data_IF_995831451959
#
_entry.id   IF_995831451959
#
_cell.length_a   1.000
_cell.length_b   1.000
_cell.length_c   1.000
_cell.angle_alpha   90.00
_cell.angle_beta   90.00
_cell.angle_gamma   90.00
#
_symmetry.space_group_name_H-M   'P 1'
#
loop_
_entity.id
_entity.type
_entity.pdbx_description
1 polymer ?
#
# COMPACT_ATOMS: atom_id res chain seq x y z
N UNK A 1 -18.58 7.99 9.91
CA UNK A 1 -17.93 6.91 9.20
C UNK A 1 -19.08 5.61 9.46
N UNK A 2 -19.11 5.03 8.10
CA UNK A 2 -19.93 3.86 7.64
C UNK A 2 -19.77 3.06 9.12
N UNK A 3 -20.20 2.12 9.28
CA UNK A 3 -20.53 0.62 10.77
C UNK A 3 -19.47 0.09 9.97
N UNK A 4 -19.77 -0.26 9.18
CA UNK A 4 -18.96 -2.03 8.37
C UNK A 4 -17.52 -1.28 8.05
N UNK A 5 -17.44 0.38 8.51
CA UNK A 5 -15.72 0.69 8.23
C UNK A 5 -15.20 1.30 9.66
N UNK A 6 -15.95 1.56 10.47
CA UNK A 6 -15.85 1.69 11.80
C UNK A 6 -14.41 0.73 12.72
N UNK A 7 -15.09 -0.88 12.41
CA UNK A 7 -14.80 -1.75 13.19
C UNK A 7 -12.91 -2.22 12.52
N UNK A 8 -12.72 -1.67 11.39
CA UNK A 8 -11.45 -2.09 10.79
C UNK A 8 -11.57 -3.75 10.22
N UNK A 9 -10.35 -3.71 9.61
CA UNK A 9 -9.90 -4.87 9.02
C UNK A 9 -8.67 -5.04 9.69
N UNK A 10 -8.02 -6.32 10.29
CA UNK A 10 -6.55 -6.90 10.44
C UNK A 10 -6.52 -7.56 9.36
N UNK A 11 -5.35 -7.25 8.75
CA UNK A 11 -4.36 -7.60 7.63
C UNK A 11 -3.19 -8.36 8.17
N UNK A 12 -2.34 -9.09 7.32
CA UNK A 12 -1.39 -9.63 7.58
C UNK A 12 -0.33 -9.58 6.65
N UNK A 13 -1.08 -9.21 5.25
CA UNK A 13 0.25 -8.12 4.55
C UNK A 13 -0.92 -7.81 3.02
N UNK A 14 0.46 -7.55 2.58
CA UNK A 14 -0.43 -6.39 1.40
C UNK A 14 0.42 -7.05 -0.34
N UNK A 15 -0.07 -6.49 -1.25
CA UNK A 15 0.60 -6.60 -2.77
C UNK A 15 0.39 -5.13 -3.29
N UNK A 16 1.10 -4.26 -3.41
CA UNK A 16 0.98 -3.24 -4.44
C UNK A 16 1.00 -3.72 -5.59
N UNK A 17 -0.01 -2.93 -6.75
CA UNK A 17 0.17 -3.21 -8.00
C UNK A 17 0.32 -1.64 -8.41
N UNK A 18 0.57 -1.22 -9.95
CA UNK A 18 0.61 0.36 -10.02
C UNK A 18 0.63 0.08 -11.68
N UNK A 19 -0.32 1.31 -12.24
CA UNK A 19 -0.59 1.74 -13.43
C UNK A 19 0.04 3.15 -13.41
N UNK A 20 -0.20 3.68 -14.91
CA UNK A 20 -0.04 5.12 -14.97
C UNK A 20 -0.23 6.29 -14.17
N UNK A 21 -1.58 5.94 -13.67
CA UNK A 21 -2.71 7.09 -13.24
C UNK A 21 -2.96 6.73 -11.91
N UNK A 22 -2.79 5.29 -11.16
CA UNK A 22 -2.94 5.11 -10.20
C UNK A 22 -2.47 4.20 -9.42
N UNK A 23 -2.80 3.40 -8.02
CA UNK A 23 -2.13 2.52 -7.53
C UNK A 23 -2.88 1.96 -7.17
N UNK A 24 -3.29 0.46 -6.98
CA UNK A 24 -4.22 -0.46 -6.46
C UNK A 24 -3.12 -0.94 -5.45
N UNK A 25 -3.84 -0.78 -3.76
CA UNK A 25 -2.93 -1.93 -2.62
C UNK A 25 -4.29 -3.08 -2.37
N UNK A 26 -3.80 -4.42 -2.06
CA UNK A 26 -4.52 -5.23 -2.22
C UNK A 26 -4.45 -5.68 0.00
N UNK A 27 -4.92 -5.77 0.52
CA UNK A 27 -4.73 -5.98 1.82
C UNK A 27 -5.25 -7.51 1.78
N UNK A 28 -4.15 -8.08 2.44
CA UNK A 28 -4.39 -9.66 2.70
C UNK A 28 -4.67 -9.98 3.85
N UNK A 29 -5.34 -11.33 4.27
CA UNK A 29 -5.31 -12.54 5.72
C UNK A 29 -4.81 -13.24 4.91
N UNK A 30 -4.05 -14.08 5.78
CA UNK A 30 -2.65 -15.33 4.83
C UNK A 30 -2.87 -15.86 6.00
N UNK A 31 -3.57 -16.10 7.27
CA UNK A 31 -3.74 -17.57 7.99
C UNK A 31 -3.83 -18.56 7.77
N UNK A 32 -4.17 -18.25 6.72
CA UNK A 32 -4.40 -20.09 6.13
C UNK A 32 -4.86 -20.25 4.54
N UNK A 33 -4.07 -20.97 3.94
CA UNK A 33 -4.37 -20.76 2.20
C UNK A 33 -6.01 -21.09 1.52
N UNK A 34 -6.83 -21.00 0.81
CA UNK A 34 -6.30 -19.43 -0.06
C UNK A 34 -6.10 -18.56 0.88
N UNK A 35 -5.21 -17.59 0.70
CA UNK A 35 -4.82 -15.96 0.96
C UNK A 35 -6.28 -15.31 0.79
N UNK A 36 -6.57 -14.54 1.15
CA UNK A 36 -7.99 -13.54 0.53
C UNK A 36 -7.22 -12.42 0.85
N UNK A 37 -8.04 -11.51 -0.66
CA UNK A 37 -8.06 -9.88 -0.29
C UNK A 37 -9.28 -10.06 0.55
N UNK A 38 -8.35 -8.70 1.40
CA UNK A 38 -9.81 -8.44 2.47
C UNK A 38 -10.56 -6.97 2.01
N UNK A 39 -9.43 -6.23 1.70
CA UNK A 39 -9.69 -4.59 0.79
C UNK A 39 -8.48 -4.70 0.19
N UNK A 40 -9.77 -3.79 -1.00
CA UNK A 40 -8.58 -2.60 -2.20
C UNK A 40 -8.76 -1.54 -1.81
N UNK A 41 -7.29 -0.91 -1.81
CA UNK A 41 -7.98 0.43 -2.29
C UNK A 41 -7.08 1.27 -3.38
N UNK A 42 -7.73 1.91 -3.91
CA UNK A 42 -7.03 2.62 -5.08
C UNK A 42 -6.70 3.89 -4.84
N UNK A 43 -5.09 4.39 -5.26
CA UNK A 43 -4.71 5.71 -4.62
C UNK A 43 -4.06 5.96 -5.92
N UNK A 44 -3.95 7.51 -5.88
CA UNK A 44 -3.42 8.12 -6.92
C UNK A 44 -1.56 8.14 -6.32
N UNK A 45 -0.95 8.35 -7.46
CA UNK A 45 0.93 8.37 -7.28
C UNK A 45 1.05 9.44 -6.02
N UNK A 46 0.65 10.82 -6.11
CA UNK A 46 0.52 11.78 -5.12
C UNK A 46 0.14 10.84 -3.30
N UNK A 47 -1.20 10.51 -3.20
CA UNK A 47 -1.48 10.06 -1.87
C UNK A 47 -0.36 8.90 -1.64
N UNK A 48 -0.40 8.08 -2.08
CA UNK A 48 0.99 6.39 -2.19
C UNK A 48 2.25 7.55 -1.87
N UNK A 49 2.70 8.27 -2.38
CA UNK A 49 3.91 9.12 -1.65
C UNK A 49 4.10 9.62 -0.44
N UNK A 50 2.36 10.57 0.13
CA UNK A 50 1.32 10.98 1.41
C UNK A 50 2.15 9.80 2.65
N UNK A 51 1.62 8.79 1.89
CA UNK A 51 1.22 7.44 2.53
C UNK A 51 2.50 6.74 3.04
N UNK A 52 3.58 6.86 2.20
CA UNK A 52 4.89 6.45 2.54
C UNK A 52 5.41 7.38 3.29
N UNK A 53 5.50 8.53 3.53
CA UNK A 53 6.10 9.90 4.29
C UNK A 53 5.51 9.86 6.02
N UNK A 54 3.92 9.72 5.43
CA UNK A 54 3.04 9.83 7.23
C UNK A 54 3.77 8.00 7.42
N UNK A 55 3.80 7.10 7.03
CA UNK A 55 4.20 5.81 7.81
C UNK A 55 5.86 5.88 7.90
N UNK A 56 6.73 6.61 7.28
CA UNK A 56 8.39 6.42 7.89
C UNK A 56 8.01 7.48 9.40
N UNK A 57 7.00 8.79 8.96
CA UNK A 57 7.33 9.18 10.85
C UNK A 57 6.37 8.62 11.53
N UNK A 58 5.60 7.85 11.45
CA UNK A 58 5.14 6.91 12.32
C UNK A 58 5.65 5.97 13.07
N UNK A 59 6.56 5.30 11.79
CA UNK A 59 7.39 4.58 12.70
C UNK A 59 8.95 4.82 13.21
N UNK A 60 9.01 5.88 12.72
CA UNK A 60 10.06 6.65 13.23
C UNK A 60 9.91 7.15 15.10
N UNK A 61 8.71 7.70 15.02
CA UNK A 61 8.03 8.02 16.62
C UNK A 61 7.79 6.41 16.94
N UNK A 62 7.41 5.44 16.48
CA UNK A 62 7.43 3.83 17.18
C UNK A 62 8.21 3.56 17.68
N UNK A 63 9.30 3.44 16.71
CA UNK A 63 11.31 3.27 17.17
C UNK A 63 11.63 4.11 18.71
N UNK A 64 10.98 5.40 18.71
CA UNK A 64 11.83 6.24 19.82
C UNK A 64 11.05 5.84 21.27
N UNK A 65 9.76 5.11 20.84
CA UNK A 65 9.28 4.65 21.95
C UNK A 65 8.90 3.71 22.52
N UNK A 66 9.28 2.61 21.77
CA UNK A 66 9.28 0.77 21.57
C UNK A 66 10.61 0.61 21.11
N UNK A 67 11.49 0.79 20.59
CA UNK A 67 12.28 0.13 20.44
C UNK A 67 12.17 -0.15 18.64
N UNK A 68 13.08 -0.67 17.92
CA UNK A 68 12.69 -1.52 16.80
C UNK A 68 12.06 -1.96 16.05
N UNK A 69 10.66 -2.32 15.61
CA UNK A 69 9.89 -3.67 15.29
C UNK A 69 10.50 -4.20 14.86
N UNK A 70 9.74 -5.58 15.65
CA UNK A 70 10.46 -6.97 15.73
C UNK A 70 10.44 -7.21 14.51
N UNK A 71 11.62 -8.07 14.05
CA UNK A 71 11.78 -9.19 12.96
C UNK A 71 10.45 -9.83 12.40
N UNK A 72 10.21 -10.24 11.21
CA UNK A 72 9.31 -10.98 10.50
C UNK A 72 9.61 -12.36 11.04
N UNK A 73 8.76 -13.36 11.49
CA UNK A 73 9.68 -14.90 11.54
C UNK A 73 9.51 -15.52 10.16
N UNK A 74 10.45 -16.05 9.49
CA UNK A 74 10.35 -17.30 8.82
C UNK A 74 11.59 -16.96 7.36
N UNK A 75 12.03 -18.05 6.80
CA UNK A 75 12.91 -17.53 5.52
C UNK A 75 12.39 -16.49 4.56
N UNK A 76 13.55 -15.66 4.08
CA UNK A 76 13.64 -14.74 3.21
C UNK A 76 13.42 -15.34 1.63
N UNK A 77 12.21 -15.35 0.83
CA UNK A 77 12.31 -16.11 -0.04
C UNK A 77 13.71 -15.32 -1.04
N UNK A 78 13.82 -16.87 -2.03
CA UNK A 78 15.52 -16.39 -2.74
C UNK A 78 15.18 -15.26 -3.91
N UNK A 79 13.84 -15.36 -4.43
CA UNK A 79 13.28 -14.65 -5.29
C UNK A 79 11.72 -14.20 -5.23
N UNK A 80 11.41 -12.53 -5.92
CA UNK A 80 10.01 -12.25 -5.71
C UNK A 80 9.41 -13.08 -6.55
N UNK A 81 7.73 -13.50 -5.74
CA UNK A 81 7.04 -14.07 -6.77
C UNK A 81 6.39 -13.04 -8.16
N UNK A 82 6.48 -13.54 -8.83
CA UNK A 82 5.64 -12.24 -10.05
C UNK A 82 3.79 -12.51 -9.40
N UNK A 83 3.65 -11.53 -10.19
CA UNK A 83 1.56 -10.85 -9.92
C UNK A 83 1.16 -12.14 -10.26
N UNK A 84 1.45 -12.98 -10.94
CA UNK A 84 0.46 -13.99 -11.33
C UNK A 84 0.55 -14.65 -10.46
N UNK A 85 1.87 -15.19 -10.03
CA UNK A 85 2.20 -16.42 -8.77
C UNK A 85 1.26 -16.02 -7.94
N UNK A 86 1.33 -14.79 -7.08
CA UNK A 86 1.09 -14.11 -6.03
C UNK A 86 -0.87 -14.41 -6.08
N UNK A 87 -1.52 -13.79 -7.46
CA UNK A 87 -2.48 -13.96 -7.80
C UNK A 87 -3.21 -15.35 -7.58
N UNK A 88 -2.24 -16.50 -8.23
CA UNK A 88 -2.80 -17.96 -8.24
C UNK A 88 -2.93 -18.36 -6.86
N UNK A 89 -2.64 -18.14 -5.79
CA UNK A 89 -2.64 -18.30 -4.44
C UNK A 89 -3.52 -17.32 -3.74
N UNK A 90 -4.49 -16.60 -4.07
CA UNK A 90 -5.53 -15.38 -3.61
C UNK A 90 -6.42 -15.46 -3.98
N UNK A 91 -7.57 -15.68 -3.32
CA UNK A 91 -8.65 -15.26 -3.94
C UNK A 91 -9.51 -13.37 -3.24
N UNK A 92 -9.80 -13.28 -4.56
CA UNK A 92 -10.13 -11.54 -4.48
C UNK A 92 -11.80 -11.53 -5.15
N UNK A 93 -12.23 -11.29 -3.68
CA UNK A 93 -13.80 -11.48 -4.05
C UNK A 93 -14.02 -10.99 -5.35
N UNK A 94 -15.20 -10.85 -5.78
CA UNK A 94 -15.84 -9.88 -6.86
C UNK A 94 -16.58 -8.49 -6.50
N UNK A 95 -17.09 -8.75 -5.30
CA UNK A 95 -17.12 -7.14 -4.79
C UNK A 95 -16.23 -5.89 -3.88
N UNK A 96 -14.80 -6.76 -4.48
CA UNK A 96 -13.46 -5.70 -4.30
C UNK A 96 -13.07 -5.62 -5.28
N UNK A 97 -13.55 -6.06 -6.41
CA UNK A 97 -12.45 -5.91 -7.64
C UNK A 97 -12.40 -4.10 -7.85
N UNK A 98 -13.85 -3.54 -7.66
CA UNK A 98 -13.95 -1.73 -8.54
C UNK A 98 -12.75 -1.38 -6.97
N UNK A 99 -12.52 -1.63 -5.95
CA UNK A 99 -11.85 -0.98 -4.78
C UNK A 99 -12.14 -0.08 -4.22
N UNK A 100 -11.96 0.75 -3.49
CA UNK A 100 -12.39 1.88 -2.77
C UNK A 100 -11.24 2.86 -3.19
N UNK A 101 -12.01 4.47 -3.87
CA UNK A 101 -10.87 5.61 -3.69
C UNK A 101 -10.40 5.76 -2.79
N UNK A 102 -9.21 6.49 -2.11
CA UNK A 102 -8.85 7.17 -1.41
C UNK A 102 -7.78 8.30 -1.69
N UNK A 103 -8.07 9.59 -1.43
CA UNK A 103 -7.19 10.52 -1.94
C UNK A 103 -6.35 11.52 -0.65
N UNK A 104 -6.96 10.76 0.49
CA UNK A 104 -5.90 11.15 1.66
C UNK A 104 -5.69 9.64 2.96
N UNK A 105 -4.44 9.83 4.04
CA UNK A 105 -4.60 9.06 4.30
C UNK A 105 -3.92 9.63 5.66
N UNK A 106 -4.68 8.62 7.28
CA UNK A 106 -4.64 9.01 8.76
C UNK A 106 -3.69 7.81 9.36
N UNK A 107 -2.55 7.90 9.68
CA UNK A 107 -1.68 7.07 10.05
C UNK A 107 -1.29 6.77 11.50
N UNK A 108 -1.55 6.11 12.62
CA UNK A 108 -0.96 6.02 13.76
C UNK A 108 -0.87 4.68 14.34
N UNK A 109 -0.58 4.35 15.44
CA UNK A 109 0.14 3.39 15.63
C UNK A 109 -0.22 2.90 17.53
N UNK A 110 -0.20 1.81 17.60
CA UNK A 110 -0.06 0.93 19.19
C UNK A 110 1.21 0.30 19.48
N UNK A 111 1.30 -0.01 21.05
CA UNK A 111 2.70 -0.77 20.64
C UNK A 111 2.70 -2.38 19.93
N UNK A 112 1.44 -2.46 19.32
CA UNK A 112 1.09 -3.76 18.64
C UNK A 112 0.67 -4.06 17.16
N UNK A 113 0.28 -2.44 16.68
CA UNK A 113 -0.29 -2.49 15.69
C UNK A 113 -0.07 -0.94 15.01
N UNK A 114 -0.31 -0.89 13.60
CA UNK A 114 -0.28 0.48 12.91
C UNK A 114 -1.88 0.57 12.45
N UNK A 115 -2.44 1.02 12.56
CA UNK A 115 -3.72 1.56 11.41
C UNK A 115 -3.71 2.24 10.84
N UNK A 116 -4.57 2.51 9.42
CA UNK A 116 -4.43 3.27 8.45
C UNK A 116 -6.20 3.61 7.99
N UNK A 117 -6.37 4.81 7.95
CA UNK A 117 -7.50 4.96 7.79
C UNK A 117 -7.43 5.90 6.36
N UNK A 118 -7.79 5.28 4.99
CA UNK A 118 -7.68 5.40 4.03
C UNK A 118 -9.19 6.42 3.50
N UNK A 119 -8.71 7.92 3.21
CA UNK A 119 -10.07 9.02 3.20
C UNK A 119 -10.23 9.47 2.14
N UNK A 120 -11.05 9.02 1.44
CA UNK A 120 -12.10 9.87 0.71
C UNK A 120 -12.68 11.42 0.65
N UNK A 121 -11.79 12.55 0.18
CA UNK A 121 -12.37 13.94 0.60
C UNK A 121 -12.81 14.45 -0.66
N UNK A 122 -14.15 15.35 -0.76
CA UNK A 122 -14.54 16.22 -1.39
C UNK A 122 -15.33 16.97 -0.57
N UNK A 123 -15.21 18.22 -0.85
CA UNK A 123 -15.74 19.31 -0.24
C UNK A 123 -17.18 18.83 -0.42
N UNK A 124 -18.16 19.21 0.32
CA UNK A 124 -18.12 19.74 1.79
C UNK A 124 -17.57 18.46 2.70
N UNK A 125 -17.64 16.89 2.58
CA UNK A 125 -17.48 16.45 3.40
C UNK A 125 -16.49 15.50 3.30
N UNK A 126 -16.03 14.58 3.70
CA UNK A 126 -14.87 13.52 3.59
C UNK A 126 -15.48 12.50 4.57
N UNK A 127 -14.92 11.06 4.29
CA UNK A 127 -15.40 9.94 4.41
C UNK A 127 -14.26 8.98 4.56
N UNK A 128 -13.88 8.24 5.58
CA UNK A 128 -13.23 6.67 5.91
C UNK A 128 -13.79 5.58 5.11
N UNK A 129 -13.01 5.44 3.95
CA UNK A 129 -13.19 4.57 2.82
C UNK A 129 -12.93 3.42 3.16
N UNK A 130 -11.37 2.92 3.81
CA UNK A 130 -11.25 2.07 4.61
C UNK A 130 -10.26 1.80 5.78
N UNK A 131 -10.54 1.24 7.11
CA UNK A 131 -9.62 0.93 7.82
C UNK A 131 -8.68 0.04 8.24
N UNK A 132 -7.35 -0.41 8.17
CA UNK A 132 -6.77 -1.05 7.92
C UNK A 132 -5.61 -1.42 9.14
N UNK A 133 -5.87 -2.29 9.65
CA UNK A 133 -4.71 -2.82 11.41
C UNK A 133 -3.53 -3.56 10.41
N UNK A 134 -2.34 -3.56 10.90
CA UNK A 134 -1.11 -4.04 10.43
C UNK A 134 -0.64 -4.39 11.67
N UNK A 135 -0.22 -5.85 11.59
CA UNK A 135 0.83 -6.04 13.34
C UNK A 135 2.54 -5.06 12.67
N UNK A 136 2.59 -4.48 13.48
CA UNK A 136 3.91 -3.97 13.54
C UNK A 136 5.55 -4.44 12.52
N UNK A 137 5.33 -5.33 13.10
CA UNK A 137 6.20 -6.17 12.09
C UNK A 137 6.46 -6.62 10.64
N UNK A 138 4.91 -6.32 10.04
CA UNK A 138 5.06 -6.11 8.81
C UNK A 138 5.17 -4.20 8.51
N UNK A 139 5.36 -3.56 9.27
CA UNK A 139 5.25 -2.08 8.87
C UNK A 139 6.85 -2.04 8.04
N UNK A 140 7.80 -2.48 8.41
CA UNK A 140 9.29 -1.92 7.41
C UNK A 140 8.96 -2.79 6.41
N UNK A 141 8.62 -3.66 6.05
CA UNK A 141 8.45 -5.08 4.82
C UNK A 141 7.42 -4.09 3.71
N UNK A 142 6.72 -3.47 4.74
CA UNK A 142 5.56 -2.44 3.70
C UNK A 142 5.62 -1.20 3.27
N UNK A 143 6.38 -0.51 3.98
CA UNK A 143 7.26 0.76 3.71
C UNK A 143 8.11 0.52 2.54
N UNK A 144 9.39 -0.29 2.46
CA UNK A 144 9.97 -0.98 1.69
C UNK A 144 9.24 -1.20 0.07
N UNK A 145 7.92 -2.08 0.56
CA UNK A 145 7.47 -2.19 -0.89
C UNK A 145 6.56 -0.75 -1.41
N UNK A 146 6.01 -0.12 -0.86
CA UNK A 146 5.84 1.62 -1.13
C UNK A 146 6.69 2.33 -1.93
N UNK A 147 8.18 2.26 -1.35
CA UNK A 147 9.09 2.95 -1.69
C UNK A 147 9.39 2.43 -3.20
N UNK A 148 10.02 1.27 -3.01
CA UNK A 148 9.81 0.09 -4.24
C UNK A 148 9.19 0.42 -5.52
N UNK A 149 7.89 0.32 -5.03
CA UNK A 149 6.60 0.66 -6.25
C UNK A 149 6.41 2.03 -6.61
N UNK A 150 6.90 2.92 -5.87
CA UNK A 150 7.32 4.29 -6.00
C UNK A 150 8.29 4.77 -7.26
N UNK A 151 9.48 4.15 -6.76
CA UNK A 151 10.71 4.25 -7.72
C UNK A 151 10.15 3.61 -8.86
N UNK A 152 9.61 2.20 -9.19
CA UNK A 152 9.45 1.45 -10.31
C UNK A 152 8.35 2.30 -11.28
N UNK A 153 7.92 3.05 -10.23
CA UNK A 153 6.36 3.94 -11.32
C UNK A 153 7.44 5.04 -11.90
N UNK A 154 8.05 5.44 -10.71
CA UNK A 154 8.61 7.05 -11.19
C UNK A 154 9.78 6.68 -12.68
N UNK A 155 10.42 5.09 -13.03
CA UNK A 155 11.11 5.13 -13.77
C UNK A 155 10.56 4.40 -14.78
N UNK A 156 9.02 3.75 -14.73
CA UNK A 156 8.54 2.89 -15.51
C UNK A 156 8.05 4.72 -16.54
N UNK A 157 7.24 6.02 -16.03
CA UNK A 157 5.76 6.37 -16.71
C UNK A 157 6.94 7.90 -17.04
N UNK A 158 8.03 8.49 -15.91
CA UNK A 158 8.53 9.61 -16.48
C UNK A 158 9.62 9.44 -17.71
N UNK A 159 9.88 8.06 -17.77
CA UNK A 159 11.06 7.98 -19.23
C UNK A 159 10.04 8.04 -20.52
N UNK A 160 8.66 7.72 -20.29
CA UNK A 160 7.76 7.76 -21.43
C UNK A 160 7.16 9.88 -22.01
N UNK A 161 7.86 10.55 -20.80
CA UNK A 161 7.63 12.01 -20.92
C UNK A 161 8.25 12.80 -21.29
N UNK A 162 9.84 12.42 -21.68
CA UNK A 162 11.04 13.14 -22.17
C UNK A 162 10.79 13.12 -23.57
N UNK A 163 10.48 13.96 -24.03
CA UNK A 163 10.44 14.69 -25.88
C UNK A 163 11.91 13.63 -26.30
N UNK A 164 11.28 12.60 -27.38
CA UNK A 164 12.71 12.64 -28.01
C UNK A 164 13.64 13.69 -28.38
N UNK A 165 14.62 13.72 -27.85
CA UNK A 165 15.53 14.38 -28.40
C UNK A 165 15.80 14.74 -29.78
N UNK A 166 15.69 15.61 -30.27
CA UNK A 166 15.88 16.12 -31.78
C UNK A 166 17.53 15.66 -31.74
N UNK A 167 17.94 15.17 -32.29
CA UNK A 167 18.80 14.38 -33.11
C UNK A 167 19.47 15.81 -33.92
N UNK A 168 20.14 16.98 -33.47
CA UNK A 168 20.52 17.93 -34.48
C UNK A 168 21.68 17.25 -35.93
N UNK A 169 21.02 16.90 -36.74
CA UNK A 169 21.46 16.35 -38.21
C UNK A 169 22.37 17.04 -38.46
N UNK A 170 23.36 16.71 -38.26
CA UNK A 170 24.88 17.12 -39.66
C UNK A 170 24.58 17.95 -40.74
N UNK A 171 24.18 19.28 -41.19
CA UNK A 171 24.33 19.53 -42.22
C UNK A 171 25.79 19.86 -42.71
#
# INVERSE_FOLDING_TARGET
>A
MPEKVAKGIMCTGQVILDSPKEFVIDFLQGLTRPYQVVSRVVLTPQTVNELAEAMQQNLDMYTKNYGPPPPVPGPVPDRRPTIQEIYENFRLPEELLSGSYANSVLIGHSPTEFFMDFITGFYPTSAVAARIFLPVQQIPRFLNAINSSLKQHQMRYQRRNEPNGENPGTG
#
